data_IF_777893098211
#
_entry.id   IF_777893098211
#
_cell.length_a   1.000
_cell.length_b   1.000
_cell.length_c   1.000
_cell.angle_alpha   90.00
_cell.angle_beta   90.00
_cell.angle_gamma   90.00
#
_symmetry.space_group_name_H-M   'P 1'
#
loop_
_entity.id
_entity.type
_entity.pdbx_description
1 polymer ?
#
# COMPACT_ATOMS: atom_id res chain seq x y z
N UNK A 1 44.86 -41.27 -12.59
CA UNK A 1 43.79 -41.87 -11.76
C UNK A 1 43.77 -40.68 -10.22
N UNK A 2 44.38 -40.12 -10.28
CA UNK A 2 44.52 -38.93 -9.11
C UNK A 2 44.06 -37.58 -9.15
N UNK A 3 44.04 -37.37 -10.59
CA UNK A 3 43.01 -36.27 -11.18
C UNK A 3 41.82 -36.05 -11.28
N UNK A 4 40.87 -37.56 -11.22
CA UNK A 4 39.70 -37.85 -11.58
C UNK A 4 38.75 -36.81 -10.44
N UNK A 5 39.61 -37.86 -9.66
CA UNK A 5 39.19 -37.95 -7.83
C UNK A 5 38.52 -36.27 -7.59
N UNK A 6 39.90 -35.95 -8.07
CA UNK A 6 39.71 -34.34 -7.48
C UNK A 6 38.57 -33.08 -8.31
N UNK A 7 38.71 -33.83 -9.81
CA UNK A 7 37.72 -33.01 -11.05
C UNK A 7 36.02 -33.37 -9.49
N UNK A 8 35.92 -34.96 -9.02
CA UNK A 8 34.80 -35.32 -9.04
C UNK A 8 34.58 -34.37 -7.56
N UNK A 9 34.91 -34.29 -6.80
CA UNK A 9 35.43 -33.17 -5.48
C UNK A 9 34.15 -31.74 -6.09
N UNK A 10 34.99 -31.33 -6.64
CA UNK A 10 34.65 -29.82 -7.19
C UNK A 10 33.43 -30.01 -8.03
N UNK A 11 32.86 -31.07 -8.27
CA UNK A 11 31.59 -30.99 -8.74
C UNK A 11 30.57 -31.08 -7.94
N UNK A 12 30.68 -31.59 -7.01
CA UNK A 12 29.53 -31.86 -5.90
C UNK A 12 28.99 -30.62 -4.99
N UNK A 13 30.59 -29.41 -5.14
CA UNK A 13 30.43 -28.25 -4.29
C UNK A 13 29.51 -27.63 -4.92
N UNK A 14 29.10 -27.33 -6.13
CA UNK A 14 28.40 -26.41 -6.71
C UNK A 14 26.86 -25.92 -6.77
N UNK A 15 26.42 -27.28 -5.94
CA UNK A 15 25.07 -27.32 -5.99
C UNK A 15 23.95 -27.32 -5.08
N UNK A 16 25.20 -26.58 -3.88
CA UNK A 16 24.53 -26.06 -2.53
C UNK A 16 23.65 -24.22 -2.57
N UNK A 17 23.68 -23.67 -3.33
CA UNK A 17 23.61 -22.42 -3.50
C UNK A 17 21.71 -22.49 -4.03
N UNK A 18 21.14 -23.45 -4.99
CA UNK A 18 20.21 -23.11 -5.47
C UNK A 18 18.89 -22.85 -4.51
N UNK A 19 18.74 -23.30 -3.36
CA UNK A 19 17.39 -23.10 -2.33
C UNK A 19 17.72 -21.83 -1.79
N UNK A 20 18.78 -20.92 -1.60
CA UNK A 20 18.38 -19.48 -1.21
C UNK A 20 17.42 -18.28 -1.11
N UNK A 21 16.89 -18.74 -2.04
CA UNK A 21 15.39 -17.98 -2.59
C UNK A 21 14.24 -18.55 -2.45
N UNK A 22 14.02 -18.41 -0.73
CA UNK A 22 12.66 -18.59 -0.65
C UNK A 22 12.03 -17.31 -1.12
N UNK A 23 10.49 -17.85 -2.00
CA UNK A 23 9.56 -16.98 -2.07
C UNK A 23 9.36 -16.25 -1.15
N UNK A 24 9.62 -14.69 -0.81
CA UNK A 24 9.16 -13.85 0.35
C UNK A 24 7.74 -14.06 0.16
N UNK A 25 7.38 -14.64 1.30
CA UNK A 25 5.78 -14.62 1.55
C UNK A 25 5.05 -13.66 1.03
N UNK A 26 4.35 -13.91 -0.13
CA UNK A 26 3.33 -12.94 -0.64
C UNK A 26 2.46 -12.27 0.00
N UNK A 27 2.20 -10.96 0.59
CA UNK A 27 1.52 -11.07 1.60
C UNK A 27 -0.18 -10.97 0.82
N UNK A 28 -0.59 -12.41 0.48
CA UNK A 28 -1.88 -12.63 0.45
C UNK A 28 -2.52 -12.80 1.70
N UNK A 29 -2.01 -12.76 2.70
CA UNK A 29 -3.35 -12.58 4.23
C UNK A 29 -3.59 -11.33 3.36
N UNK A 30 -5.01 -11.08 3.78
CA UNK A 30 -5.67 -9.77 3.84
C UNK A 30 -5.78 -9.04 4.36
N UNK A 31 -5.11 -7.92 4.56
CA UNK A 31 -4.60 -6.81 5.74
C UNK A 31 -6.03 -6.25 5.50
N UNK A 32 -6.25 -6.37 7.22
CA UNK A 32 -7.51 -6.01 7.81
C UNK A 32 -7.81 -4.29 7.12
N UNK A 33 -8.79 -4.39 6.16
CA UNK A 33 -8.87 -3.41 5.66
C UNK A 33 -9.59 -2.30 7.09
N UNK A 34 -9.18 -0.71 7.64
CA UNK A 34 -9.34 -0.45 8.14
C UNK A 34 -10.05 0.47 7.92
N UNK A 35 -9.70 1.09 6.70
CA UNK A 35 -10.56 2.18 5.65
C UNK A 35 -11.48 1.62 4.46
N UNK A 36 -12.55 1.94 4.81
CA UNK A 36 -13.64 1.88 3.25
C UNK A 36 -14.01 3.02 2.86
N UNK A 37 -14.12 2.58 1.78
CA UNK A 37 -13.80 4.04 0.49
C UNK A 37 -14.83 3.94 -0.49
N UNK A 38 -15.67 4.76 -0.73
CA UNK A 38 -16.85 4.81 -1.94
C UNK A 38 -17.17 6.49 -2.33
N UNK A 39 -17.90 6.37 -3.40
CA UNK A 39 -17.87 5.98 -4.65
C UNK A 39 -16.19 5.43 -5.02
N UNK A 40 -16.36 4.17 -5.91
CA UNK A 40 -14.67 4.28 -6.56
C UNK A 40 -15.08 3.41 -7.95
N UNK A 41 -15.22 4.15 -9.13
CA UNK A 41 -14.83 5.61 -9.44
C UNK A 41 -15.45 6.53 -8.40
N UNK A 42 -14.58 7.35 -8.15
CA UNK A 42 -15.17 9.06 -8.09
C UNK A 42 -15.53 9.92 -8.69
N UNK A 43 -16.61 10.91 -8.68
CA UNK A 43 -16.97 11.75 -9.67
C UNK A 43 -16.83 13.09 -9.29
N UNK A 44 -17.78 13.47 -7.61
CA UNK A 44 -17.83 14.93 -7.30
C UNK A 44 -17.09 14.46 -6.11
N UNK A 45 -17.22 13.23 -5.05
CA UNK A 45 -16.74 13.17 -3.81
C UNK A 45 -16.35 11.86 -3.73
N UNK A 46 -15.60 12.02 -2.41
CA UNK A 46 -15.44 10.51 -2.19
C UNK A 46 -15.47 9.94 -0.52
N UNK A 47 -15.96 9.13 -0.36
CA UNK A 47 -16.11 9.18 1.12
C UNK A 47 -15.24 7.97 1.87
N UNK A 48 -14.52 8.53 2.79
CA UNK A 48 -13.69 7.28 3.93
C UNK A 48 -14.31 6.83 5.27
N UNK A 49 -14.67 5.83 5.05
CA UNK A 49 -15.67 5.35 6.33
C UNK A 49 -14.24 4.84 7.79
N UNK A 50 -14.31 5.27 8.65
CA UNK A 50 -12.97 4.26 9.72
C UNK A 50 -13.87 3.06 10.14
N UNK A 51 -13.34 1.94 9.98
CA UNK A 51 -14.37 0.90 10.75
C UNK A 51 -13.84 0.54 12.07
N UNK A 52 -13.03 1.21 12.60
CA UNK A 52 -12.18 1.10 13.67
C UNK A 52 -11.78 2.37 14.02
N UNK A 53 -12.38 3.07 15.64
CA UNK A 53 -11.97 3.82 16.25
C UNK A 53 -10.49 4.39 15.57
N UNK A 54 -10.07 5.42 14.96
CA UNK A 54 -8.99 6.06 14.67
C UNK A 54 -8.69 6.99 16.17
N UNK A 55 -6.55 6.79 16.16
CA UNK A 55 -6.03 7.87 17.24
C UNK A 55 -6.61 9.18 16.98
N UNK A 56 -7.16 9.48 17.95
CA UNK A 56 -6.73 11.40 17.24
C UNK A 56 -5.84 11.93 17.38
N UNK A 57 -5.86 13.13 16.27
CA UNK A 57 -5.26 13.51 15.23
C UNK A 57 -4.60 12.82 14.50
N UNK A 58 -5.08 11.37 14.10
CA UNK A 58 -4.82 11.10 12.63
C UNK A 58 -5.26 11.91 11.56
N UNK A 59 -5.04 11.46 10.43
CA UNK A 59 -5.06 12.27 9.43
C UNK A 59 -4.68 11.16 8.17
N UNK A 60 -6.27 12.03 6.89
CA UNK A 60 -5.73 11.82 5.51
C UNK A 60 -5.32 12.45 4.84
N UNK A 61 -4.29 11.55 3.90
CA UNK A 61 -3.57 12.20 3.08
C UNK A 61 -4.23 11.84 1.67
N UNK A 62 -4.14 12.88 0.53
CA UNK A 62 -4.92 12.15 -0.54
C UNK A 62 -3.47 12.97 -1.91
N UNK A 63 -3.09 11.72 -2.10
CA UNK A 63 -2.16 12.40 -3.48
C UNK A 63 -2.44 11.63 -4.89
N UNK A 64 -1.71 12.69 -5.74
CA UNK A 64 -2.53 12.13 -7.12
C UNK A 64 -1.02 11.04 -7.09
N UNK A 65 -1.40 10.78 -8.68
CA UNK A 65 -0.23 9.19 -9.11
C UNK A 65 0.97 9.93 -9.54
N UNK A 66 1.42 10.96 -9.71
CA UNK A 66 2.62 11.52 -9.45
C UNK A 66 3.44 11.71 -8.17
N UNK A 67 2.35 11.71 -6.95
CA UNK A 67 2.73 11.48 -5.67
C UNK A 67 2.84 13.02 -5.41
N UNK A 68 2.12 13.80 -6.01
CA UNK A 68 1.76 15.44 -5.40
C UNK A 68 0.78 15.16 -4.45
N UNK A 69 0.35 15.84 -3.28
CA UNK A 69 -0.35 16.23 -2.15
C UNK A 69 -1.41 16.88 -2.76
N UNK A 70 -2.34 16.53 -2.83
CA UNK A 70 -3.71 17.36 -3.20
C UNK A 70 -4.60 17.72 -1.72
N UNK A 71 -4.69 16.44 -0.78
CA UNK A 71 -5.11 16.99 0.14
C UNK A 71 -5.00 16.21 1.81
N UNK A 72 -4.90 17.23 2.62
CA UNK A 72 -5.05 16.87 3.29
C UNK A 72 -6.11 17.37 4.71
N UNK A 73 -6.58 16.05 5.35
CA UNK A 73 -7.56 16.45 5.82
C UNK A 73 -7.55 15.61 7.03
N UNK A 74 -7.97 16.17 8.56
CA UNK A 74 -7.93 16.05 10.13
C UNK A 74 -9.24 15.02 10.06
N UNK A 75 -8.84 13.73 10.89
CA UNK A 75 -9.88 13.15 10.69
C UNK A 75 -10.31 12.77 12.46
N UNK A 76 -10.89 13.61 12.43
CA UNK A 76 -12.35 13.84 13.84
C UNK A 76 -13.58 13.23 13.38
N UNK A 77 -13.90 12.57 13.01
CA UNK A 77 -15.21 11.82 12.69
C UNK A 77 -15.07 10.11 12.12
N UNK A 78 -15.50 9.56 12.37
CA UNK A 78 -15.87 7.98 11.75
C UNK A 78 -15.49 8.01 10.15
N UNK A 79 -16.17 9.27 9.65
CA UNK A 79 -16.25 9.32 8.27
C UNK A 79 -15.93 10.72 7.93
N UNK A 80 -15.29 10.34 6.96
CA UNK A 80 -14.79 11.78 6.09
C UNK A 80 -15.06 11.77 4.70
N UNK A 81 -15.82 12.91 4.35
CA UNK A 81 -15.78 13.16 2.50
C UNK A 81 -14.98 14.34 2.25
N UNK A 82 -14.55 13.73 0.95
CA UNK A 82 -13.18 14.29 0.49
C UNK A 82 -14.17 14.81 -0.99
N UNK A 83 -13.96 16.48 -1.41
CA UNK A 83 -14.49 16.77 -2.78
C UNK A 83 -13.30 16.39 -3.72
N UNK A 84 -13.81 15.96 -4.86
CA UNK A 84 -12.60 15.80 -5.53
C UNK A 84 -13.16 16.50 -7.16
N UNK A 85 -14.35 17.16 -6.64
CA UNK A 85 -15.12 17.70 -8.11
C UNK A 85 -14.11 18.53 -9.02
N UNK A 86 -12.89 19.06 -8.64
CA UNK A 86 -11.84 19.85 -9.16
C UNK A 86 -10.38 18.90 -9.61
N UNK A 87 -10.53 17.47 -9.53
CA UNK A 87 -9.86 16.97 -9.66
C UNK A 87 -9.62 16.59 -11.00
N UNK A 88 -8.50 16.18 -11.80
CA UNK A 88 -8.38 16.01 -12.59
C UNK A 88 -8.75 13.90 -12.89
N UNK A 89 -8.86 13.68 -13.48
CA UNK A 89 -9.32 11.87 -13.86
C UNK A 89 -7.98 11.53 -14.06
N UNK A 90 -8.47 10.44 -13.21
CA UNK A 90 -7.23 8.99 -13.01
C UNK A 90 -6.78 8.91 -11.52
N UNK A 91 -5.96 8.07 -11.77
CA UNK A 91 -5.50 7.43 -10.38
C UNK A 91 -5.07 8.31 -8.97
N UNK A 92 -5.60 8.38 -8.01
CA UNK A 92 -5.00 8.76 -6.89
C UNK A 92 -4.75 8.05 -5.48
N UNK A 93 -3.78 8.16 -4.63
CA UNK A 93 -3.67 7.22 -3.27
C UNK A 93 -3.98 8.36 -2.54
N UNK A 94 -4.52 7.40 -1.18
CA UNK A 94 -4.89 8.05 0.03
C UNK A 94 -3.81 7.60 1.22
N UNK A 95 -3.69 7.74 2.14
CA UNK A 95 -2.92 7.47 2.79
C UNK A 95 -3.19 7.98 4.77
N UNK A 96 -4.26 7.38 5.71
CA UNK A 96 -4.36 7.28 6.87
C UNK A 96 -3.00 7.35 7.22
N UNK A 97 -2.83 8.41 8.03
CA UNK A 97 -1.50 8.40 9.16
C UNK A 97 -2.10 8.99 10.25
N UNK A 98 -1.25 8.19 11.15
CA UNK A 98 -1.51 8.52 13.16
C UNK A 98 -1.04 9.76 12.93
N UNK A 99 -0.98 10.25 14.39
CA UNK A 99 -0.45 11.42 14.74
C UNK A 99 1.12 11.42 14.99
N UNK A 100 1.57 10.41 15.26
CA UNK A 100 2.87 10.28 15.43
C UNK A 100 3.72 10.33 13.53
N UNK A 101 2.55 10.25 12.42
CA UNK A 101 2.85 10.49 11.67
C UNK A 101 2.96 9.30 10.38
N UNK A 102 3.12 7.78 11.02
CA UNK A 102 2.74 6.59 10.44
C UNK A 102 1.33 6.27 9.44
N UNK A 103 2.14 5.74 8.47
CA UNK A 103 1.41 5.27 7.88
C UNK A 103 0.17 4.26 8.53
N UNK A 104 -0.66 4.02 8.57
CA UNK A 104 -2.06 3.43 9.12
C UNK A 104 -2.47 2.43 8.01
N UNK A 105 -2.63 3.11 7.22
CA UNK A 105 -3.03 2.53 6.03
C UNK A 105 -2.89 3.40 4.49
N UNK A 106 -2.75 2.30 3.76
CA UNK A 106 -2.54 3.14 2.00
C UNK A 106 -3.33 2.46 0.76
N UNK A 107 -4.14 3.27 -0.10
CA UNK A 107 -4.79 2.40 -1.19
C UNK A 107 -5.11 3.43 -1.92
N UNK A 108 -5.69 3.27 -3.18
CA UNK A 108 -5.34 3.65 -4.16
C UNK A 108 -7.22 3.64 -4.69
N UNK A 109 -8.00 5.17 -5.25
CA UNK A 109 -8.80 5.31 -5.83
C UNK A 109 -8.80 5.94 -7.07
N UNK A 110 -9.86 5.70 -7.86
CA UNK A 110 -9.93 6.54 -9.54
C UNK A 110 -10.78 7.66 -9.35
N UNK A 111 -10.88 8.65 -10.18
CA UNK A 111 -11.77 9.60 -10.31
C UNK A 111 -12.17 9.55 -12.10
N UNK A 112 -12.89 9.39 -12.24
CA UNK A 112 -13.80 9.20 -13.29
C UNK A 112 -14.37 10.69 -13.80
N UNK A 113 -14.70 11.35 -14.85
CA UNK A 113 -15.46 11.97 -15.19
C UNK A 113 -15.95 12.30 -16.82
#
# INVERSE_FOLDING_TARGET
MKYIVAILFFLVLGVADATAQKPVATPNTPQATVVKFYPNPAVNFITFEMKEPVERGSSLQVYSFLGRQVASVPVSAQRVTVNVSEYFRGIYVFQLRAPNGKVVETNKFQVSR
#
